data_IF_371768635767
#
_entry.id   IF_371768635767
#
_cell.length_a   1.000
_cell.length_b   1.000
_cell.length_c   1.000
_cell.angle_alpha   90.00
_cell.angle_beta   90.00
_cell.angle_gamma   90.00
#
_symmetry.space_group_name_H-M   'P 1'
#
loop_
_entity.id
_entity.type
_entity.pdbx_description
1 polymer ?
#
# COMPACT_ATOMS: atom_id res chain seq x y z
N UNK A 1 -20.63 -55.30 39.75
CA UNK A 1 -20.27 -54.29 39.49
C UNK A 1 -20.37 -54.05 38.08
N UNK A 2 -20.88 -53.00 37.24
CA UNK A 2 -20.83 -52.71 36.08
C UNK A 2 -19.85 -51.81 35.31
N UNK A 3 -19.49 -52.67 34.21
CA UNK A 3 -18.12 -52.45 33.29
C UNK A 3 -18.06 -51.01 33.27
N UNK A 4 -19.15 -50.52 33.01
CA UNK A 4 -19.87 -48.83 32.07
C UNK A 4 -18.83 -47.87 32.46
N UNK A 5 -18.42 -47.57 33.62
CA UNK A 5 -18.08 -46.51 34.14
C UNK A 5 -16.35 -46.46 33.28
N UNK A 6 -15.72 -47.66 33.44
CA UNK A 6 -14.32 -47.61 33.11
C UNK A 6 -14.07 -47.06 31.65
N UNK A 7 -15.17 -47.37 30.90
CA UNK A 7 -14.77 -46.68 29.27
C UNK A 7 -15.18 -45.33 29.53
N UNK A 8 -15.78 -44.92 30.27
CA UNK A 8 -16.28 -43.41 29.87
C UNK A 8 -15.19 -42.15 30.51
N UNK A 9 -14.21 -43.00 31.69
CA UNK A 9 -13.22 -42.19 32.27
C UNK A 9 -12.11 -42.47 30.92
N UNK A 10 -11.85 -43.37 30.49
CA UNK A 10 -10.78 -43.37 29.09
C UNK A 10 -11.28 -42.61 28.34
N UNK A 11 -12.44 -42.22 27.62
CA UNK A 11 -13.12 -41.76 26.70
C UNK A 11 -12.81 -40.28 27.04
N UNK A 12 -13.04 -39.68 28.20
CA UNK A 12 -12.58 -38.43 28.65
C UNK A 12 -11.00 -38.04 28.89
N UNK A 13 -10.46 -39.14 29.09
CA UNK A 13 -8.72 -38.77 29.23
C UNK A 13 -8.25 -38.38 27.89
N UNK A 14 -9.07 -39.26 26.75
CA UNK A 14 -8.18 -39.53 25.40
C UNK A 14 -8.42 -37.60 24.90
N UNK A 15 -10.35 -37.65 25.21
CA UNK A 15 -10.71 -36.02 24.56
C UNK A 15 -9.68 -35.23 25.64
N UNK A 16 -9.21 -35.25 26.48
CA UNK A 16 -8.34 -34.30 27.23
C UNK A 16 -7.54 -34.58 27.05
N UNK A 17 -6.67 -35.27 26.66
CA UNK A 17 -5.09 -35.27 25.87
C UNK A 17 -5.20 -34.96 24.51
N UNK A 18 -6.20 -35.17 23.78
CA UNK A 18 -6.63 -34.45 22.28
C UNK A 18 -6.55 -32.76 22.14
N UNK A 19 -7.49 -32.70 23.56
CA UNK A 19 -7.35 -31.23 23.80
C UNK A 19 -6.09 -30.23 23.89
N UNK A 20 -5.82 -31.33 24.97
CA UNK A 20 -3.83 -30.49 25.66
C UNK A 20 -3.02 -30.48 24.32
N UNK A 21 -3.37 -31.29 23.90
CA UNK A 21 -2.48 -31.67 22.30
C UNK A 21 -2.79 -30.74 21.41
N UNK A 22 -3.93 -29.54 21.10
CA UNK A 22 -4.84 -29.12 20.65
C UNK A 22 -4.25 -27.54 20.66
N UNK A 23 -4.04 -27.72 22.06
CA UNK A 23 -3.49 -26.22 22.79
C UNK A 23 -1.99 -25.88 22.85
N UNK A 24 -0.92 -27.19 22.90
CA UNK A 24 0.20 -27.19 22.64
C UNK A 24 0.16 -26.90 21.28
N UNK A 25 -0.47 -27.59 20.03
CA UNK A 25 0.10 -27.07 18.74
C UNK A 25 -0.39 -25.42 18.43
N UNK A 26 -1.56 -24.91 18.86
CA UNK A 26 -1.43 -23.60 18.72
C UNK A 26 -0.75 -22.82 19.73
N UNK A 27 -0.65 -22.86 20.87
CA UNK A 27 0.44 -22.07 21.52
C UNK A 27 1.86 -22.11 20.73
N UNK A 28 2.24 -23.02 20.08
CA UNK A 28 3.43 -23.85 19.09
C UNK A 28 3.43 -22.38 17.75
N UNK A 29 2.13 -22.68 17.25
CA UNK A 29 1.89 -22.23 16.07
C UNK A 29 1.71 -20.90 16.09
N UNK A 30 1.03 -19.77 17.00
CA UNK A 30 0.91 -18.46 17.63
C UNK A 30 1.99 -18.11 18.68
N UNK A 31 2.52 -18.61 19.35
CA UNK A 31 3.23 -18.21 19.99
C UNK A 31 4.10 -17.29 20.06
N UNK A 32 4.80 -16.72 18.54
CA UNK A 32 5.31 -15.90 18.40
C UNK A 32 4.72 -14.60 17.98
N UNK A 33 3.73 -14.91 17.00
CA UNK A 33 3.03 -13.93 16.97
C UNK A 33 2.24 -12.64 18.07
N UNK A 34 1.50 -14.31 19.16
CA UNK A 34 1.30 -13.49 20.06
C UNK A 34 2.30 -12.38 21.02
N UNK A 35 3.23 -13.21 21.28
CA UNK A 35 4.82 -12.75 21.67
C UNK A 35 5.44 -11.32 21.26
N UNK A 36 5.37 -11.22 20.08
CA UNK A 36 5.37 -10.34 19.30
C UNK A 36 4.69 -9.14 19.67
N UNK A 37 3.13 -9.24 19.38
CA UNK A 37 2.04 -8.44 19.83
C UNK A 37 2.20 -7.87 21.27
N UNK A 38 2.40 -8.72 22.34
CA UNK A 38 2.55 -8.64 23.75
C UNK A 38 3.37 -7.42 23.96
N UNK A 39 4.43 -8.02 23.28
CA UNK A 39 5.67 -6.97 23.43
C UNK A 39 4.94 -5.56 22.51
N UNK A 40 4.76 -5.20 21.13
CA UNK A 40 3.87 -4.05 21.10
C UNK A 40 3.08 -3.39 21.57
N UNK A 41 2.41 -3.58 21.92
CA UNK A 41 1.30 -3.57 23.74
C UNK A 41 1.79 -3.00 24.48
N UNK A 42 3.32 -3.79 25.09
CA UNK A 42 3.39 -3.29 26.30
C UNK A 42 4.86 -1.89 25.40
N UNK A 43 5.37 -2.07 24.78
CA UNK A 43 6.01 -0.25 24.13
C UNK A 43 5.48 0.47 23.58
N UNK A 44 3.95 0.02 23.90
CA UNK A 44 2.76 1.32 22.96
C UNK A 44 3.08 1.26 21.92
N UNK A 45 3.80 0.55 20.75
CA UNK A 45 3.96 0.77 19.61
C UNK A 45 2.59 0.08 18.78
N UNK A 46 1.39 0.83 19.02
CA UNK A 46 -0.03 0.08 18.58
C UNK A 46 -0.48 1.26 17.21
N UNK A 47 -0.66 0.38 16.09
CA UNK A 47 -1.08 1.04 14.97
C UNK A 47 0.08 2.03 14.53
N UNK A 48 0.88 3.12 14.75
CA UNK A 48 1.41 4.09 14.37
C UNK A 48 2.72 3.54 13.76
N UNK A 49 3.30 2.35 14.84
CA UNK A 49 4.72 1.93 14.81
C UNK A 49 4.80 0.83 13.36
N UNK A 50 3.69 0.10 13.66
CA UNK A 50 3.57 -1.24 12.64
C UNK A 50 3.34 -0.47 10.91
N UNK A 51 2.57 1.05 11.16
CA UNK A 51 2.40 1.12 9.54
C UNK A 51 3.54 1.97 9.07
N UNK A 52 4.61 2.41 10.04
CA UNK A 52 5.62 2.83 9.52
C UNK A 52 7.16 1.69 9.05
N UNK A 53 6.72 0.67 9.59
CA UNK A 53 7.10 -0.50 8.65
C UNK A 53 6.70 -0.80 7.08
N UNK A 54 5.33 -0.66 7.03
CA UNK A 54 5.33 -0.11 5.46
C UNK A 54 5.69 0.42 4.60
N UNK A 55 6.53 -0.01 3.16
CA UNK A 55 7.11 1.12 2.91
C UNK A 55 5.96 1.94 1.43
N UNK A 56 5.24 1.51 1.52
CA UNK A 56 4.13 2.42 0.94
C UNK A 56 3.31 3.81 1.62
N UNK A 57 3.34 2.95 3.13
CA UNK A 57 2.59 4.15 4.06
C UNK A 57 3.99 4.99 4.42
N UNK A 58 5.18 4.96 4.41
CA UNK A 58 6.23 5.69 4.63
C UNK A 58 6.02 6.52 3.42
N UNK A 59 6.21 6.09 2.14
CA UNK A 59 5.76 7.07 1.17
C UNK A 59 4.48 7.99 0.76
N UNK A 60 3.72 7.29 1.09
CA UNK A 60 2.15 8.15 1.47
C UNK A 60 2.02 9.38 2.45
N UNK A 61 3.28 8.76 3.60
CA UNK A 61 3.33 9.81 4.67
C UNK A 61 4.09 11.08 4.09
N UNK A 62 5.16 10.80 3.46
CA UNK A 62 6.21 12.10 2.64
C UNK A 62 5.48 12.53 1.49
N UNK A 63 4.80 11.90 0.97
CA UNK A 63 4.08 12.40 -0.11
C UNK A 63 3.10 13.47 0.43
N UNK A 64 2.46 13.38 1.64
CA UNK A 64 1.61 13.92 2.31
C UNK A 64 2.12 15.45 3.25
N UNK A 65 3.05 15.15 3.18
CA UNK A 65 4.57 16.53 3.15
C UNK A 65 4.45 17.63 2.08
N UNK A 66 4.14 17.12 1.22
CA UNK A 66 4.85 17.72 -0.02
C UNK A 66 3.87 18.59 -0.59
N UNK A 67 2.94 17.54 -0.99
CA UNK A 67 1.84 17.46 -1.55
C UNK A 67 0.82 18.45 -0.65
N UNK A 68 0.00 19.61 -1.53
CA UNK A 68 -0.42 20.28 -0.70
C UNK A 68 -2.32 19.84 -0.27
N UNK A 69 -2.90 19.92 0.84
CA UNK A 69 -4.69 18.98 0.69
C UNK A 69 -5.35 19.34 0.09
N UNK A 70 -5.33 20.92 -0.94
CA UNK A 70 -5.98 21.22 -1.80
C UNK A 70 -5.65 20.51 -3.59
N UNK A 71 -4.16 20.16 -3.39
CA UNK A 71 -4.10 19.74 -5.02
C UNK A 71 -4.38 18.47 -5.17
N UNK A 72 -4.56 18.60 -6.64
CA UNK A 72 -5.10 16.88 -7.69
C UNK A 72 -3.79 16.66 -7.67
N UNK A 73 -3.78 14.78 -7.71
CA UNK A 73 -2.52 14.35 -8.46
C UNK A 73 -3.03 13.16 -8.89
N UNK A 74 -1.94 13.27 -9.98
CA UNK A 74 -2.51 11.90 -11.22
C UNK A 74 -1.54 10.26 -10.46
N UNK A 75 -2.32 9.50 -10.24
CA UNK A 75 -1.33 8.32 -9.97
C UNK A 75 -1.36 7.23 -10.93
N UNK A 76 -0.37 7.28 -11.37
CA UNK A 76 0.39 5.61 -12.36
C UNK A 76 0.26 4.19 -11.42
N UNK A 77 -0.51 3.57 -11.21
CA UNK A 77 -1.17 2.06 -10.96
C UNK A 77 -1.96 1.37 -11.43
N UNK A 78 -1.52 0.12 -11.40
CA UNK A 78 -2.22 -1.55 -11.65
C UNK A 78 -3.33 -1.09 -10.71
N UNK A 79 -4.66 -0.98 -10.95
CA UNK A 79 -5.89 -1.07 -10.11
C UNK A 79 -5.97 -2.60 -9.58
N UNK A 80 -5.42 -3.51 -10.98
CA UNK A 80 -5.50 -5.05 -9.95
C UNK A 80 -4.32 -5.72 -8.83
N UNK A 81 -3.54 -4.72 -8.93
CA UNK A 81 -2.44 -4.99 -7.70
C UNK A 81 -3.44 -4.71 -6.02
N UNK A 82 -4.28 -3.60 -6.16
CA UNK A 82 -5.06 -3.38 -5.13
C UNK A 82 -4.40 -2.61 -3.63
N UNK A 83 -3.15 -1.94 -4.62
CA UNK A 83 -1.91 -0.84 -3.94
C UNK A 83 -2.96 1.04 -4.05
N UNK A 84 -3.23 0.87 -4.70
CA UNK A 84 -3.82 2.30 -5.76
C UNK A 84 -5.22 2.53 -4.25
N UNK A 85 -6.10 1.67 -3.46
CA UNK A 85 -6.81 1.98 -2.27
C UNK A 85 -6.07 2.49 -1.75
N UNK A 86 -5.22 1.72 -0.81
CA UNK A 86 -3.94 2.02 0.32
C UNK A 86 -3.32 3.43 0.02
N UNK A 87 -3.03 3.79 -0.98
CA UNK A 87 -2.43 5.30 -1.57
C UNK A 87 -3.29 6.94 -0.99
N UNK A 88 -4.61 6.16 -1.80
CA UNK A 88 -5.96 6.98 -1.77
C UNK A 88 -6.47 7.47 -0.56
N UNK A 89 -6.46 6.03 0.33
CA UNK A 89 -6.67 6.40 1.63
C UNK A 89 -5.74 7.27 2.29
N UNK A 90 -4.75 6.53 2.46
CA UNK A 90 -3.54 7.78 3.38
C UNK A 90 -3.28 9.04 2.68
N UNK A 91 -3.35 9.47 1.55
CA UNK A 91 -3.36 11.01 0.82
C UNK A 91 -4.83 11.54 0.91
N UNK A 92 -5.72 10.84 1.37
CA UNK A 92 -7.06 12.14 1.47
C UNK A 92 -7.07 12.96 2.54
N UNK A 93 -7.52 14.09 2.35
CA UNK A 93 -8.71 14.73 1.50
C UNK A 93 -8.46 14.56 -0.50
N UNK A 94 -6.76 14.80 -0.50
CA UNK A 94 -6.27 15.66 -1.68
C UNK A 94 -7.35 14.57 -2.88
N UNK A 95 -7.78 15.39 -4.07
CA UNK A 95 -8.16 14.35 -5.22
C UNK A 95 -7.38 13.87 -5.71
N UNK A 96 -7.62 12.84 -6.07
CA UNK A 96 -6.81 11.21 -6.71
C UNK A 96 -7.17 10.47 -8.28
N UNK A 97 -7.05 10.97 -9.05
CA UNK A 97 -7.07 10.66 -10.00
C UNK A 97 -5.95 9.38 -10.78
N UNK A 98 -6.47 8.06 -11.03
CA UNK A 98 -5.73 6.90 -11.06
C UNK A 98 -5.91 6.73 -12.59
N UNK A 99 -4.82 6.25 -13.38
CA UNK A 99 -4.21 6.16 -14.78
C UNK A 99 -3.66 4.69 -14.52
N UNK A 100 -3.87 3.81 -15.74
CA UNK A 100 -2.97 2.55 -15.91
C UNK A 100 -1.36 3.24 -16.34
N UNK A 101 -0.65 2.31 -15.66
CA UNK A 101 1.19 2.13 -16.17
C UNK A 101 1.16 2.37 -17.14
N UNK A 102 0.37 1.60 -18.06
CA UNK A 102 0.99 1.83 -19.62
C UNK A 102 -0.24 2.63 -20.35
N UNK A 103 -0.19 4.08 -19.89
CA UNK A 103 -1.00 5.25 -20.43
C UNK A 103 -0.11 5.96 -21.33
N UNK A 104 -0.64 6.04 -22.52
CA UNK A 104 0.18 7.35 -23.79
C UNK A 104 0.52 8.64 -23.27
N UNK A 105 1.25 9.03 -23.74
CA UNK A 105 1.87 10.14 -23.34
C UNK A 105 0.90 11.38 -23.38
N UNK A 106 0.29 11.18 -24.71
CA UNK A 106 -0.43 12.21 -24.77
C UNK A 106 -1.97 12.27 -23.84
N UNK A 107 -2.47 11.24 -23.57
CA UNK A 107 -3.33 10.89 -22.76
C UNK A 107 -3.26 11.17 -21.14
N UNK A 108 -1.75 10.99 -20.76
CA UNK A 108 -1.74 11.48 -20.09
C UNK A 108 -1.34 12.97 -19.52
N UNK A 109 -0.92 13.74 -20.62
CA UNK A 109 -0.30 15.05 -20.46
C UNK A 109 -2.03 15.64 -20.56
N UNK A 110 -2.93 15.56 -21.06
CA UNK A 110 -4.45 16.03 -21.46
C UNK A 110 -4.86 15.77 -19.83
N UNK A 111 -4.86 14.64 -19.63
CA UNK A 111 -5.11 14.64 -18.05
C UNK A 111 -4.79 15.58 -16.85
N UNK A 112 -3.61 15.67 -16.82
CA UNK A 112 -2.94 16.66 -16.15
C UNK A 112 -3.07 17.90 -16.11
N UNK A 113 -3.20 18.33 -17.62
CA UNK A 113 -3.62 19.25 -17.52
C UNK A 113 -5.09 19.54 -17.83
N UNK A 114 -5.98 18.73 -17.91
CA UNK A 114 -7.55 19.08 -18.40
C UNK A 114 -8.12 19.30 -16.05
N UNK A 115 -7.26 18.20 -15.42
CA UNK A 115 -7.91 18.09 -14.15
C UNK A 115 -6.79 18.80 -13.21
N UNK A 116 -5.65 19.92 -14.05
CA UNK A 116 -5.02 20.77 -13.31
C UNK A 116 -3.95 20.01 -12.23
N UNK A 117 -3.50 19.09 -12.79
CA UNK A 117 -3.13 18.06 -11.18
C UNK A 117 -1.53 19.01 -11.59
N UNK A 118 -1.03 19.15 -10.07
CA UNK A 118 0.25 19.52 -9.61
C UNK A 118 0.92 18.79 -9.74
N UNK A 119 0.84 17.59 -9.42
CA UNK A 119 2.10 16.38 -9.26
C UNK A 119 1.24 15.00 -9.87
N UNK A 120 2.31 14.29 -10.31
CA UNK A 120 2.29 12.96 -11.10
C UNK A 120 3.02 11.90 -10.07
N UNK A 121 2.65 10.93 -9.79
CA UNK A 121 2.73 9.52 -8.60
C UNK A 121 2.89 8.32 -9.25
N UNK A 122 4.13 8.04 -9.62
CA UNK A 122 4.26 6.65 -10.41
C UNK A 122 3.98 5.47 -9.45
N UNK A 123 4.02 4.41 -9.36
CA UNK A 123 4.30 3.31 -8.55
C UNK A 123 5.43 2.42 -9.52
N UNK A 124 6.56 2.10 -9.31
CA UNK A 124 7.27 0.77 -10.27
C UNK A 124 6.25 -0.32 -9.56
N UNK A 125 6.02 -1.00 -10.37
CA UNK A 125 5.12 -2.31 -9.78
C UNK A 125 5.92 -3.40 -11.28
N UNK A 126 4.98 -4.66 -10.93
CA UNK A 126 5.48 -5.74 -11.77
C UNK A 126 5.45 -5.75 -13.54
N UNK A 127 4.31 -4.46 -13.95
CA UNK A 127 3.91 -3.98 -15.10
C UNK A 127 5.61 -3.08 -15.87
N UNK A 128 5.89 -2.93 -16.92
CA UNK A 128 6.62 -1.95 -17.90
C UNK A 128 5.59 -0.94 -17.56
N UNK A 129 6.51 0.07 -17.50
CA UNK A 129 5.97 1.34 -17.68
C UNK A 129 5.95 1.91 -18.73
N UNK A 130 4.83 2.64 -19.19
CA UNK A 130 4.15 2.99 -20.23
C UNK A 130 4.77 4.34 -20.70
N UNK A 131 4.69 4.36 -22.25
CA UNK A 131 5.49 5.67 -22.69
C UNK A 131 4.61 7.26 -22.16
N UNK A 132 3.87 7.45 -21.32
CA UNK A 132 3.26 8.54 -20.92
C UNK A 132 4.45 8.58 -19.87
N UNK A 133 4.82 7.47 -18.93
CA UNK A 133 5.48 7.50 -17.46
C UNK A 133 6.94 8.12 -17.97
N UNK A 134 7.69 6.85 -19.19
CA UNK A 134 8.78 7.11 -19.92
C UNK A 134 8.95 8.87 -20.41
N UNK A 135 8.09 9.44 -21.04
CA UNK A 135 8.29 10.62 -21.47
C UNK A 135 7.89 11.42 -20.39
N UNK A 136 7.67 11.82 -19.06
CA UNK A 136 7.50 12.28 -17.87
C UNK A 136 8.39 12.45 -17.32
N UNK A 137 9.42 11.23 -17.94
CA UNK A 137 11.09 11.59 -17.11
C UNK A 137 12.10 12.21 -18.16
N UNK A 138 11.61 12.63 -19.28
CA UNK A 138 12.27 13.07 -20.05
C UNK A 138 11.95 14.34 -20.03
N UNK A 139 10.50 14.87 -19.88
CA UNK A 139 9.95 16.04 -20.18
C UNK A 139 10.30 17.34 -18.98
N UNK A 140 10.43 18.59 -19.67
CA UNK A 140 11.02 19.63 -17.93
C UNK A 140 9.57 19.88 -17.35
N UNK A 141 8.97 19.31 -17.85
CA UNK A 141 7.59 19.83 -16.99
C UNK A 141 7.15 19.03 -15.85
N UNK A 142 8.33 18.51 -15.83
CA UNK A 142 8.53 17.27 -14.46
C UNK A 142 9.33 16.95 -13.30
N UNK A 143 9.38 18.24 -12.59
CA UNK A 143 10.31 18.30 -11.70
C UNK A 143 10.55 16.77 -10.74
N UNK A 144 11.20 16.08 -10.95
CA UNK A 144 11.23 15.17 -9.33
C UNK A 144 11.46 15.45 -7.98
N UNK A 145 10.82 14.42 -7.30
CA UNK A 145 10.58 15.22 -5.70
C UNK A 145 11.94 13.49 -5.86
N UNK A 146 12.57 14.37 -4.43
CA UNK A 146 13.42 13.14 -3.73
C UNK A 146 12.80 12.33 -2.89
N UNK A 147 11.82 11.75 -3.00
CA UNK A 147 10.86 10.82 -1.67
C UNK A 147 11.54 9.24 -1.19
N UNK A 148 11.34 8.92 -0.66
CA UNK A 148 11.61 6.99 -0.41
C UNK A 148 10.50 6.96 -0.31
N UNK A 149 10.48 5.64 -1.56
CA UNK A 149 9.17 4.88 -2.01
C UNK A 149 9.17 4.07 -3.19
N UNK A 150 8.22 3.01 -3.60
CA UNK A 150 7.79 2.12 -4.16
C UNK A 150 8.37 3.05 -5.82
N UNK A 151 8.33 4.18 -5.99
CA UNK A 151 8.49 5.00 -7.03
C UNK A 151 8.41 6.08 -7.43
N UNK A 152 9.01 7.42 -8.43
CA UNK A 152 9.25 8.48 -8.73
C UNK A 152 7.90 9.22 -8.41
N UNK A 153 7.91 10.35 -8.05
CA UNK A 153 7.15 10.81 -7.88
C UNK A 153 7.64 12.70 -8.72
N UNK A 154 6.52 13.66 -9.13
CA UNK A 154 7.13 14.74 -9.68
C UNK A 154 5.67 15.57 -9.38
N UNK A 155 6.65 17.14 -9.04
CA UNK A 155 5.67 18.21 -9.29
C UNK A 155 5.56 18.39 -10.91
N UNK A 156 4.80 18.84 -11.35
CA UNK A 156 3.82 19.46 -12.93
C UNK A 156 3.90 20.85 -12.40
N UNK A 157 4.93 21.16 -13.65
CA UNK A 157 4.82 22.42 -13.80
C UNK A 157 3.51 23.19 -15.29
N UNK A 158 2.61 22.98 -14.88
CA UNK A 158 1.40 23.50 -16.01
C UNK A 158 1.80 24.07 -17.46
N UNK A 159 2.26 25.53 -17.03
CA UNK A 159 2.91 26.14 -18.26
C UNK A 159 3.84 25.34 -18.90
N UNK A 160 4.74 24.74 -19.06
CA UNK A 160 5.67 23.67 -19.40
C UNK A 160 5.19 22.28 -19.74
N UNK A 161 3.50 22.19 -19.81
CA UNK A 161 3.34 21.17 -20.58
C UNK A 161 2.42 21.36 -21.88
N UNK A 162 3.37 20.64 -22.49
CA UNK A 162 3.34 20.80 -23.79
C UNK A 162 2.19 20.03 -24.42
N UNK A 163 0.77 19.95 -24.44
CA UNK A 163 -0.11 18.90 -24.17
C UNK A 163 -0.30 19.18 -26.05
N UNK A 164 0.10 19.05 -26.92
CA UNK A 164 -0.08 18.18 -28.40
C UNK A 164 0.33 16.87 -28.48
N UNK A 165 -0.06 16.28 -29.79
CA UNK A 165 -0.34 15.36 -30.18
C UNK A 165 1.50 14.61 -30.49
N UNK A 166 1.51 13.84 -29.25
CA UNK A 166 2.69 13.03 -29.14
C UNK A 166 2.91 11.98 -29.44
N UNK A 167 2.24 11.68 -31.17
CA UNK A 167 2.77 10.20 -31.61
C UNK A 167 3.67 10.24 -32.06
#
# INVERSE_FOLDING_TARGET
MTPVNTWRHRLVRLVLALWGLQVLWLIWHFGPEAGDLAHRVAHRDVGAAIRQEEPLYRWAAALRAVIPVSATYVFLDDYAAGKEIEVRYFMAPRRHILLPPEVPASFLFYTLHQEQAAFLLIREGQKPLGPGAQAARHSPAFQPLTLPGPGPAFRVDAPLLRWGFYD
#
